data_IF_878010130252
#
_entry.id   IF_878010130252
#
_cell.length_a   1.000
_cell.length_b   1.000
_cell.length_c   1.000
_cell.angle_alpha   90.00
_cell.angle_beta   90.00
_cell.angle_gamma   90.00
#
_symmetry.space_group_name_H-M   'P 1'
#
loop_
_entity.id
_entity.type
_entity.pdbx_description
1 polymer ?
#
# COMPACT_ATOMS: atom_id res chain seq x y z
N UNK A 1 -15.69 -4.77 -3.80
CA UNK A 1 -15.50 -4.10 -5.14
C UNK A 1 -14.75 -5.32 -5.81
N UNK A 2 -15.12 -6.14 -7.05
CA UNK A 2 -14.92 -7.40 -7.69
C UNK A 2 -13.68 -6.56 -8.78
N UNK A 3 -12.59 -5.63 -8.14
CA UNK A 3 -11.93 -5.07 -9.22
C UNK A 3 -10.05 -5.52 -8.83
N UNK A 4 -9.30 -5.60 -9.90
CA UNK A 4 -8.23 -6.35 -9.71
C UNK A 4 -7.26 -4.64 -9.71
N UNK A 5 -6.49 -4.78 -8.90
CA UNK A 5 -5.43 -3.46 -8.38
C UNK A 5 -4.00 -3.72 -8.53
N UNK A 6 -2.89 -3.20 -9.31
CA UNK A 6 -1.94 -2.97 -9.26
C UNK A 6 -1.26 -1.80 -8.11
N UNK A 7 -0.35 -2.68 -7.30
CA UNK A 7 -0.11 -1.65 -5.94
C UNK A 7 1.86 -1.73 -6.49
N UNK A 8 2.00 -0.50 -6.40
CA UNK A 8 3.57 -0.11 -6.55
C UNK A 8 4.16 -0.31 -4.93
N UNK A 9 4.68 -1.06 -4.56
CA UNK A 9 5.04 -1.24 -3.50
C UNK A 9 6.31 -0.42 -2.75
N UNK A 10 7.06 0.13 -3.97
CA UNK A 10 8.11 1.04 -3.86
C UNK A 10 7.58 2.79 -4.27
N UNK A 11 6.64 2.54 -4.19
CA UNK A 11 4.96 3.85 -4.09
C UNK A 11 5.08 4.63 -2.94
N UNK A 12 4.65 3.56 -1.97
CA UNK A 12 4.08 3.47 -0.67
C UNK A 12 4.80 4.41 0.01
N UNK A 13 4.63 5.66 0.42
CA UNK A 13 5.14 6.43 1.64
C UNK A 13 5.60 5.79 3.13
N UNK A 14 6.52 5.23 3.10
CA UNK A 14 6.99 4.68 4.74
C UNK A 14 7.27 5.58 5.64
N UNK A 15 7.56 5.88 6.79
CA UNK A 15 7.63 6.42 7.86
C UNK A 15 9.12 5.82 8.24
N UNK A 16 10.19 6.85 8.38
CA UNK A 16 11.53 6.77 8.26
C UNK A 16 11.56 5.83 9.49
N UNK A 17 12.75 4.81 9.52
CA UNK A 17 13.08 3.68 10.07
C UNK A 17 12.26 2.70 10.50
N UNK A 18 11.13 2.73 10.19
CA UNK A 18 9.97 1.45 10.12
C UNK A 18 10.54 -0.05 9.83
N UNK A 19 11.12 0.12 8.92
CA UNK A 19 12.08 -1.21 8.34
C UNK A 19 13.02 -1.87 9.27
N UNK A 20 13.82 -0.14 9.46
CA UNK A 20 14.53 -1.27 11.32
C UNK A 20 13.49 -1.98 12.04
N UNK A 21 12.84 -1.61 12.31
CA UNK A 21 11.97 -1.90 13.74
C UNK A 21 11.35 -3.17 13.04
N UNK A 22 10.92 -3.63 11.57
CA UNK A 22 10.70 -4.43 11.54
C UNK A 22 11.63 -5.74 11.37
N UNK A 23 12.81 -5.33 10.82
CA UNK A 23 14.25 -5.95 11.08
C UNK A 23 14.36 -6.71 12.21
N UNK A 24 14.09 -5.43 13.12
CA UNK A 24 14.49 -5.91 14.60
C UNK A 24 12.91 -7.30 15.05
N UNK A 25 12.22 -7.37 14.59
CA UNK A 25 11.25 -8.47 14.45
C UNK A 25 10.32 -7.46 15.77
N UNK A 26 10.50 -6.47 15.61
CA UNK A 26 9.03 -5.26 16.40
C UNK A 26 7.98 -5.11 15.40
N UNK A 27 7.08 -6.37 15.66
CA UNK A 27 5.69 -6.53 14.83
C UNK A 27 4.75 -6.41 15.79
N UNK A 28 3.59 -5.14 15.21
CA UNK A 28 2.14 -5.76 16.16
C UNK A 28 1.53 -7.12 15.98
N UNK A 29 1.44 -7.37 16.96
CA UNK A 29 0.80 -9.22 16.16
C UNK A 29 -0.69 -8.71 15.34
N UNK A 30 -1.42 -7.53 14.69
CA UNK A 30 -2.13 -7.13 14.49
C UNK A 30 -2.09 -7.15 13.07
N UNK A 31 -0.43 -7.00 12.68
CA UNK A 31 -0.08 -7.02 11.56
C UNK A 31 -0.07 -8.31 10.51
N UNK A 32 0.35 -9.14 11.64
CA UNK A 32 0.55 -10.58 11.26
C UNK A 32 -0.78 -11.29 10.79
N UNK A 33 -1.68 -11.35 11.43
CA UNK A 33 -3.21 -11.26 11.51
C UNK A 33 -3.72 -10.97 9.90
N UNK A 34 -3.37 -9.03 9.87
CA UNK A 34 -3.55 -8.74 8.56
C UNK A 34 -3.10 -9.47 7.09
N UNK A 35 -1.86 -9.57 7.57
CA UNK A 35 -1.28 -10.60 6.23
C UNK A 35 -1.73 -11.66 6.35
N UNK A 36 -1.85 -12.08 7.01
CA UNK A 36 -2.50 -13.37 6.73
C UNK A 36 -3.88 -13.62 6.11
N UNK A 37 -4.98 -13.17 6.74
CA UNK A 37 -5.99 -12.48 6.08
C UNK A 37 -6.01 -12.23 4.48
N UNK A 38 -5.46 -11.40 4.28
CA UNK A 38 -5.32 -10.59 2.92
C UNK A 38 -4.67 -12.18 1.95
N UNK A 39 -3.80 -12.67 2.40
CA UNK A 39 -3.17 -13.81 1.75
C UNK A 39 -3.25 -14.38 0.46
N UNK A 40 -5.00 -14.42 0.91
CA UNK A 40 -5.53 -15.02 -0.28
C UNK A 40 -6.05 -14.49 -1.88
N UNK A 41 -5.72 -12.64 -1.27
CA UNK A 41 -6.36 -11.83 -2.31
C UNK A 41 -5.32 -11.33 -2.55
N UNK A 42 -4.17 -10.90 -2.22
CA UNK A 42 -2.82 -10.21 -3.00
C UNK A 42 -1.81 -11.07 -3.56
N UNK A 43 -1.14 -10.74 -4.39
CA UNK A 43 -0.26 -11.60 -5.29
C UNK A 43 0.63 -10.63 -5.15
N UNK A 44 2.14 -11.54 -4.32
CA UNK A 44 3.65 -10.87 -4.24
C UNK A 44 4.55 -11.36 -5.48
N UNK A 45 5.54 -10.87 -6.22
CA UNK A 45 6.19 -11.39 -6.84
C UNK A 45 6.94 -12.27 -6.41
N UNK A 46 8.04 -13.28 -6.79
CA UNK A 46 9.08 -14.49 -6.25
C UNK A 46 9.67 -13.19 -5.59
N UNK A 47 9.97 -14.14 -4.49
CA UNK A 47 11.07 -13.32 -3.90
C UNK A 47 11.25 -11.74 -2.87
N UNK A 48 9.31 -11.58 -3.14
CA UNK A 48 9.45 -10.41 -2.24
C UNK A 48 9.78 -10.61 -0.62
N UNK A 49 10.42 -9.08 -0.51
CA UNK A 49 11.12 -9.60 1.15
C UNK A 49 10.22 -9.28 1.94
N UNK A 50 9.93 -10.47 3.09
CA UNK A 50 8.85 -10.50 3.56
C UNK A 50 8.73 -9.35 4.67
N UNK A 51 10.26 -8.45 5.32
CA UNK A 51 10.03 -7.21 5.71
C UNK A 51 9.03 -5.83 4.83
N UNK A 52 8.66 -6.08 3.31
CA UNK A 52 8.05 -5.52 2.80
C UNK A 52 6.67 -5.77 2.46
N UNK A 53 6.08 -7.07 2.78
CA UNK A 53 5.23 -7.50 3.36
C UNK A 53 4.27 -7.09 4.37
N UNK A 54 5.29 -7.41 5.48
CA UNK A 54 4.65 -7.36 6.83
C UNK A 54 4.00 -5.22 6.24
N UNK A 55 5.89 -4.52 6.24
CA UNK A 55 5.12 -3.61 6.06
C UNK A 55 3.67 -2.56 5.60
N UNK A 56 3.58 -3.63 4.47
CA UNK A 56 2.33 -3.24 3.37
C UNK A 56 1.01 -3.44 4.29
N UNK A 57 1.27 -4.56 5.02
CA UNK A 57 0.01 -4.97 6.24
C UNK A 57 -0.05 -4.68 7.59
N UNK A 58 0.43 -3.25 7.81
CA UNK A 58 0.99 -2.94 8.91
C UNK A 58 -0.72 -2.32 9.57
N UNK A 59 -0.66 -2.81 11.07
CA UNK A 59 -1.71 -2.24 11.76
C UNK A 59 -1.63 -0.77 12.08
N UNK A 60 -2.42 -0.61 11.67
CA UNK A 60 -2.51 1.26 11.57
C UNK A 60 -3.61 1.76 12.68
N UNK A 61 -3.51 2.48 13.68
CA UNK A 61 -4.67 3.03 14.17
C UNK A 61 -5.42 4.45 13.72
N UNK A 62 -3.93 4.86 13.29
CA UNK A 62 -4.53 6.42 12.04
C UNK A 62 -3.68 6.67 10.81
N UNK A 63 -3.53 5.83 10.07
CA UNK A 63 -3.29 5.83 8.93
C UNK A 63 -3.52 6.93 7.57
N UNK A 64 -2.56 7.46 6.57
CA UNK A 64 -3.14 8.02 5.09
C UNK A 64 -4.22 7.54 5.05
N UNK A 65 -4.67 8.80 4.35
CA UNK A 65 -6.15 8.37 3.39
C UNK A 65 -5.27 7.87 2.10
N UNK A 66 -6.47 6.60 1.53
CA UNK A 66 -5.84 6.27 0.53
C UNK A 66 -7.45 5.88 -0.72
N UNK A 67 -7.17 7.26 -1.65
CA UNK A 67 -7.97 7.95 -2.39
C UNK A 67 -8.06 7.07 -4.27
N UNK A 68 -9.06 6.67 -4.21
CA UNK A 68 -9.38 6.09 -5.62
C UNK A 68 -9.86 7.10 -6.31
N UNK A 69 -9.48 7.47 -7.43
CA UNK A 69 -10.09 8.98 -8.42
C UNK A 69 -9.49 8.40 -9.82
N UNK A 70 -10.90 8.99 -10.92
CA UNK A 70 -10.58 9.16 -12.07
C UNK A 70 -9.25 9.09 -12.55
N UNK A 71 -8.40 8.74 -13.65
CA UNK A 71 -7.42 9.15 -14.28
C UNK A 71 -7.05 9.96 -14.33
N UNK A 72 -7.90 10.92 -15.24
CA UNK A 72 -7.70 12.06 -15.76
C UNK A 72 -7.55 13.18 -14.70
N UNK A 73 -8.22 12.89 -13.55
CA UNK A 73 -7.90 13.50 -12.42
C UNK A 73 -6.88 13.39 -11.30
N UNK A 74 -6.13 12.03 -11.19
CA UNK A 74 -4.88 12.10 -10.59
C UNK A 74 -3.96 13.45 -10.54
N UNK A 75 -3.28 13.74 -11.89
CA UNK A 75 -2.67 14.39 -11.67
C UNK A 75 -2.90 15.88 -10.74
N UNK A 76 -3.94 16.47 -11.25
CA UNK A 76 -4.42 17.49 -10.54
C UNK A 76 -4.69 17.47 -8.88
N UNK A 77 -5.23 16.64 -8.82
CA UNK A 77 -5.45 15.87 -7.37
C UNK A 77 -4.03 15.75 -6.38
N UNK A 78 -2.77 15.31 -6.90
CA UNK A 78 -1.65 14.86 -6.83
C UNK A 78 -1.21 16.52 -6.46
N UNK A 79 -1.16 17.81 -7.43
CA UNK A 79 -0.57 19.01 -7.57
C UNK A 79 -1.44 19.51 -6.80
N UNK A 80 -2.72 19.61 -6.23
CA UNK A 80 -3.31 20.16 -5.39
C UNK A 80 -3.05 19.75 -3.56
N UNK A 81 -2.64 18.26 -3.19
CA UNK A 81 -2.17 17.96 -2.15
C UNK A 81 -0.56 18.37 -1.83
N UNK A 82 0.10 18.70 -2.84
CA UNK A 82 1.35 18.57 -2.68
C UNK A 82 1.34 20.46 -2.57
N UNK A 83 0.64 20.88 -2.77
CA UNK A 83 0.55 22.54 -3.11
C UNK A 83 0.01 22.87 -1.72
N UNK A 84 -0.74 21.77 -0.66
CA UNK A 84 -1.66 22.35 0.44
C UNK A 84 -0.48 21.60 1.58
N UNK A 85 0.76 20.57 1.10
CA UNK A 85 1.60 20.40 2.24
C UNK A 85 1.38 19.40 2.89
N UNK A 86 0.65 18.38 1.74
CA UNK A 86 0.40 17.06 2.11
C UNK A 86 1.93 16.60 1.35
N UNK A 87 3.09 16.45 1.79
CA UNK A 87 4.35 16.01 1.06
C UNK A 87 4.49 15.05 0.87
N UNK A 88 3.82 13.72 1.57
CA UNK A 88 3.82 12.78 1.64
C UNK A 88 3.04 11.85 0.25
N UNK A 89 2.24 12.23 -0.56
CA UNK A 89 0.96 12.32 -1.45
C UNK A 89 2.22 11.72 -2.59
N UNK A 90 1.32 10.28 -2.96
CA UNK A 90 1.75 9.30 -3.98
C UNK A 90 0.80 9.10 -4.56
N UNK A 91 1.14 8.28 -5.67
CA UNK A 91 0.07 7.49 -6.79
C UNK A 91 1.05 5.80 -6.47
N UNK A 92 0.00 5.18 -5.68
CA UNK A 92 1.00 3.99 -5.24
C UNK A 92 -0.02 3.11 -6.17
N UNK A 93 -0.81 3.14 -6.90
CA UNK A 93 -1.29 2.08 -7.56
C UNK A 93 -2.23 2.59 -8.56
N UNK A 94 -2.87 1.48 -9.09
CA UNK A 94 -4.10 1.71 -10.39
C UNK A 94 -4.82 0.64 -10.22
N UNK A 95 -6.51 1.19 -10.68
CA UNK A 95 -7.78 -0.26 -10.85
C UNK A 95 -7.18 -0.45 -12.04
N UNK A 96 -7.25 -1.88 -12.77
CA UNK A 96 -6.98 -2.34 -13.97
C UNK A 96 -8.14 -2.98 -14.28
N UNK A 97 -8.72 -3.92 -13.93
CA UNK A 97 -9.96 -4.38 -14.02
C UNK A 97 -10.67 -5.13 -13.51
N UNK A 98 -11.89 -5.38 -13.76
CA UNK A 98 -12.94 -5.45 -12.72
C UNK A 98 -13.51 -7.06 -12.71
N UNK A 99 -12.22 -7.98 -12.38
CA UNK A 99 -12.61 -9.22 -12.68
C UNK A 99 -12.63 -10.46 -11.20
N UNK A 100 -11.42 -9.98 -10.66
CA UNK A 100 -10.93 -11.28 -9.33
C UNK A 100 -10.77 -10.56 -8.47
N UNK A 101 -11.24 -8.98 -7.96
CA UNK A 101 -10.71 -8.74 -6.51
C UNK A 101 -9.73 -8.79 -6.09
N UNK A 102 -8.23 -9.14 -6.65
CA UNK A 102 -7.32 -9.31 -6.47
C UNK A 102 -6.21 -7.71 -6.35
N UNK A 103 -4.84 -7.77 -5.93
CA UNK A 103 -4.27 -7.13 -5.52
C UNK A 103 -2.80 -7.51 -5.88
N UNK A 104 -2.33 -6.94 -6.76
CA UNK A 104 -0.57 -7.64 -7.69
C UNK A 104 -0.16 -6.63 -7.24
N UNK A 105 0.87 -7.08 -6.20
CA UNK A 105 2.57 -6.38 -5.63
C UNK A 105 2.85 -5.95 -7.11
N UNK A 106 3.66 -5.26 -6.70
CA UNK A 106 5.21 -4.60 -8.06
C UNK A 106 5.77 -4.38 -6.91
#
# INVERSE_FOLDING_TARGET
SKVEVNLFSDKVPVIKNVKKFVTANIIPGGTLNNLDYVSEFVEFPDNFPESNKIILADAQTSGGLLISVPRLYTKKLVNELLTKGVHDTSVIGEVISKKKGKIIVY
#
